data_IF_834913625566
#
_entry.id   IF_834913625566
#
_cell.length_a   1.000
_cell.length_b   1.000
_cell.length_c   1.000
_cell.angle_alpha   90.00
_cell.angle_beta   90.00
_cell.angle_gamma   90.00
#
_symmetry.space_group_name_H-M   'P 1'
#
loop_
_entity.id
_entity.type
_entity.pdbx_description
1 polymer ?
#
# COMPACT_ATOMS: atom_id res chain seq x y z
N UNK A 1 -10.28 13.72 -2.91
CA UNK A 1 -11.00 14.19 -2.34
C UNK A 1 -11.15 14.67 -1.28
N UNK A 2 -11.77 15.87 -0.74
CA UNK A 2 -12.17 16.53 0.54
C UNK A 2 -13.46 16.34 0.79
N UNK A 3 -13.44 16.46 1.80
CA UNK A 3 -15.02 16.26 3.17
C UNK A 3 -16.08 17.46 2.21
N UNK A 4 -15.66 18.53 1.82
CA UNK A 4 -16.38 19.47 1.44
C UNK A 4 -16.70 19.08 0.14
N UNK A 5 -15.87 18.78 -1.04
CA UNK A 5 -16.24 18.04 -2.36
C UNK A 5 -17.14 17.06 -1.65
N UNK A 6 -17.35 15.76 -1.38
CA UNK A 6 -17.85 15.01 -0.77
C UNK A 6 -19.44 15.18 -0.59
N UNK A 7 -19.80 16.42 0.35
CA UNK A 7 -20.62 17.23 0.60
C UNK A 7 -21.56 17.96 -0.40
N UNK A 8 -20.95 18.68 -1.28
CA UNK A 8 -21.58 19.01 -2.62
C UNK A 8 -21.67 18.05 -3.50
N UNK A 9 -21.13 17.00 -3.68
CA UNK A 9 -21.68 16.20 -4.69
C UNK A 9 -22.80 15.55 -4.06
N UNK A 10 -22.79 15.33 -3.12
CA UNK A 10 -24.38 14.43 -2.36
C UNK A 10 -25.43 15.21 -2.45
N UNK A 11 -25.37 16.78 -1.91
CA UNK A 11 -26.17 17.54 -2.23
C UNK A 11 -26.54 17.82 -4.00
N UNK A 12 -26.07 17.95 -4.62
CA UNK A 12 -26.26 17.66 -5.81
C UNK A 12 -27.06 16.07 -6.78
N UNK A 13 -26.73 15.50 -5.92
CA UNK A 13 -27.13 13.95 -6.56
C UNK A 13 -28.34 14.19 -5.47
N UNK A 14 -29.37 14.58 -4.27
CA UNK A 14 -29.83 14.92 -4.08
C UNK A 14 -31.03 15.59 -4.47
N UNK A 15 -30.34 16.76 -5.01
CA UNK A 15 -31.63 17.78 -5.57
C UNK A 15 -31.59 16.86 -7.26
N UNK A 16 -30.95 16.35 -8.11
CA UNK A 16 -31.69 15.67 -8.90
C UNK A 16 -32.03 14.71 -8.99
N UNK A 17 -32.51 14.40 -7.75
CA UNK A 17 -33.14 13.28 -7.42
C UNK A 17 -32.92 11.66 -7.73
N UNK A 18 -31.11 11.53 -7.69
CA UNK A 18 -30.39 10.16 -7.66
C UNK A 18 -30.38 9.41 -6.17
N UNK A 19 -30.31 10.60 -4.80
CA UNK A 19 -30.27 9.74 -4.14
C UNK A 19 -31.76 10.24 -2.74
N UNK A 20 -32.00 9.11 -2.30
CA UNK A 20 -33.34 9.32 -1.06
C UNK A 20 -32.46 9.52 0.03
N UNK A 21 -32.97 10.39 1.43
CA UNK A 21 -32.88 9.90 2.54
C UNK A 21 -33.51 8.71 3.08
N UNK A 22 -33.18 8.20 4.11
CA UNK A 22 -34.66 7.48 4.92
C UNK A 22 -34.04 7.67 6.30
N UNK A 23 -34.73 7.26 7.29
CA UNK A 23 -34.26 7.41 8.49
C UNK A 23 -34.79 5.85 9.23
N UNK A 24 -33.18 5.57 10.17
CA UNK A 24 -33.77 4.33 10.88
C UNK A 24 -32.74 4.38 12.42
N UNK A 25 -33.39 3.92 13.31
CA UNK A 25 -33.04 4.19 14.50
C UNK A 25 -32.20 5.48 14.72
N UNK A 26 -33.13 6.48 14.59
CA UNK A 26 -32.42 7.94 14.91
C UNK A 26 -31.22 8.28 14.12
N UNK A 27 -30.99 7.39 12.95
CA UNK A 27 -29.54 7.80 11.35
C UNK A 27 -30.47 8.34 10.38
N UNK A 28 -29.70 9.01 9.83
CA UNK A 28 -30.28 9.49 8.40
C UNK A 28 -29.17 8.34 7.21
N UNK A 29 -29.63 7.79 6.55
CA UNK A 29 -28.83 7.32 5.93
C UNK A 29 -29.34 7.60 4.47
N UNK A 30 -28.62 7.22 3.39
CA UNK A 30 -28.56 7.81 2.12
C UNK A 30 -28.88 5.93 1.19
N UNK A 31 -29.72 6.40 0.32
CA UNK A 31 -30.78 5.46 -0.45
C UNK A 31 -30.38 5.52 -2.15
N UNK A 32 -30.34 4.71 -3.06
CA UNK A 32 -30.38 5.36 -4.74
C UNK A 32 -31.85 5.03 -4.91
N UNK A 33 -32.50 6.55 -5.64
CA UNK A 33 -33.36 6.22 -6.37
C UNK A 33 -33.51 5.11 -7.55
N UNK A 34 -34.93 4.93 -8.22
CA UNK A 34 -35.08 3.79 -9.17
C UNK A 34 -34.05 4.72 -10.63
N UNK A 35 -34.48 6.18 -10.45
CA UNK A 35 -33.62 7.00 -11.83
C UNK A 35 -32.20 7.12 -11.28
N UNK A 36 -31.73 6.98 -10.18
CA UNK A 36 -29.90 7.19 -9.53
C UNK A 36 -29.61 5.74 -10.40
N UNK A 37 -30.27 4.65 -9.99
CA UNK A 37 -29.78 2.96 -10.70
C UNK A 37 -29.95 3.21 -12.11
N UNK A 38 -30.72 3.99 -12.76
CA UNK A 38 -30.91 3.87 -14.22
C UNK A 38 -29.60 4.46 -15.15
N UNK A 39 -29.28 5.83 -14.36
CA UNK A 39 -28.34 6.62 -15.07
C UNK A 39 -27.05 5.93 -14.68
N UNK A 40 -26.36 5.26 -13.46
CA UNK A 40 -25.61 4.47 -13.23
C UNK A 40 -25.20 3.21 -14.11
N UNK A 41 -26.27 2.69 -14.18
CA UNK A 41 -26.47 1.43 -15.19
C UNK A 41 -25.84 2.38 -17.03
N UNK A 42 -26.60 3.65 -17.25
CA UNK A 42 -26.24 4.17 -18.92
C UNK A 42 -24.78 4.52 -18.47
N UNK A 43 -24.29 5.19 -17.32
CA UNK A 43 -22.83 5.48 -17.55
C UNK A 43 -21.75 4.04 -17.60
N UNK A 44 -22.00 3.15 -16.43
CA UNK A 44 -21.47 1.76 -16.27
C UNK A 44 -21.11 1.10 -18.26
N UNK A 45 -22.56 1.42 -18.77
CA UNK A 45 -22.52 0.63 -20.04
C UNK A 45 -21.51 1.46 -21.31
N UNK A 46 -21.32 2.84 -20.51
CA UNK A 46 -20.37 3.65 -21.51
C UNK A 46 -18.95 3.60 -21.11
N UNK A 47 -18.55 2.32 -20.24
CA UNK A 47 -16.91 2.58 -19.82
C UNK A 47 -16.42 1.17 -20.94
N UNK A 48 -15.27 2.32 -21.99
CA UNK A 48 -14.97 1.05 -22.83
C UNK A 48 -14.78 -0.30 -22.36
N UNK A 49 -14.76 -1.47 -23.15
CA UNK A 49 -14.41 -3.07 -22.77
C UNK A 49 -12.84 -2.92 -22.67
N UNK A 50 -12.00 -2.21 -23.60
CA UNK A 50 -10.86 -2.00 -23.73
C UNK A 50 -10.73 -1.61 -22.32
N UNK A 51 -11.17 -0.59 -21.79
CA UNK A 51 -10.22 -0.25 -20.65
C UNK A 51 -10.21 -1.01 -19.76
N UNK A 52 -11.91 -1.43 -19.77
CA UNK A 52 -12.01 -2.26 -18.35
C UNK A 52 -11.10 -4.08 -18.62
N UNK A 53 -10.83 -4.50 -19.88
CA UNK A 53 -10.23 -5.25 -20.13
C UNK A 53 -8.65 -5.29 -19.74
N UNK A 54 -8.21 -4.06 -20.27
CA UNK A 54 -6.61 -3.57 -19.50
C UNK A 54 -6.40 -3.40 -17.95
N UNK A 55 -7.35 -3.19 -17.04
CA UNK A 55 -7.58 -3.14 -15.76
C UNK A 55 -7.54 -4.60 -15.31
N UNK A 56 -8.42 -5.48 -16.00
CA UNK A 56 -8.28 -6.51 -15.57
C UNK A 56 -7.13 -8.04 -15.82
N UNK A 57 -6.23 -7.17 -17.02
CA UNK A 57 -5.35 -7.21 -17.20
C UNK A 57 -4.52 -7.22 -16.24
N UNK A 58 -4.13 -6.01 -16.11
CA UNK A 58 -3.22 -5.57 -14.76
C UNK A 58 -3.48 -5.61 -13.60
N UNK A 59 -4.97 -5.81 -13.19
CA UNK A 59 -4.82 -6.67 -11.93
C UNK A 59 -4.57 -8.07 -11.58
N UNK A 60 -4.82 -8.89 -12.91
CA UNK A 60 -4.29 -11.14 -13.09
C UNK A 60 -3.11 -10.35 -13.18
N UNK A 61 -2.10 -9.91 -13.56
CA UNK A 61 -0.60 -9.50 -13.84
C UNK A 61 -0.10 -9.53 -12.51
N UNK A 62 -0.67 -8.61 -11.95
CA UNK A 62 -0.06 -7.69 -10.43
C UNK A 62 -0.90 -8.65 -9.16
N UNK A 63 -1.71 -9.05 -9.43
CA UNK A 63 -2.51 -9.43 -8.48
C UNK A 63 -1.60 -10.12 -6.95
N UNK A 64 -0.47 -10.60 -7.16
CA UNK A 64 0.60 -10.86 -6.11
C UNK A 64 1.10 -9.53 -5.41
N UNK A 65 1.44 -8.53 -6.62
CA UNK A 65 2.23 -7.55 -6.30
C UNK A 65 1.21 -6.40 -5.54
N UNK A 66 -0.10 -6.37 -5.89
CA UNK A 66 -0.96 -5.69 -5.14
C UNK A 66 -1.77 -6.13 -3.84
N UNK A 67 -1.30 -7.58 -3.48
CA UNK A 67 -1.61 -8.46 -2.35
C UNK A 67 -0.52 -8.50 -1.39
N UNK A 68 0.82 -8.24 -1.89
CA UNK A 68 1.91 -8.51 -1.15
C UNK A 68 2.27 -7.22 -0.82
N UNK A 69 1.90 -7.39 0.70
CA UNK A 69 2.61 -6.09 1.63
C UNK A 69 4.11 -6.26 1.87
N UNK A 70 4.55 -5.63 1.29
CA UNK A 70 6.32 -5.95 1.48
C UNK A 70 6.38 -4.70 2.59
N UNK A 71 6.68 -4.95 3.73
CA UNK A 71 7.01 -4.45 4.83
C UNK A 71 9.08 -4.17 4.95
N UNK A 72 9.53 -3.07 5.19
CA UNK A 72 10.74 -2.63 4.97
C UNK A 72 10.92 -1.76 5.98
N UNK A 73 11.89 -2.69 7.32
CA UNK A 73 12.11 -2.19 8.84
C UNK A 73 13.38 -2.02 8.88
N UNK A 74 14.15 -0.55 9.17
CA UNK A 74 15.10 -0.79 10.15
C UNK A 74 15.21 -0.06 11.35
N UNK A 75 16.16 -0.33 12.59
CA UNK A 75 16.04 0.41 13.30
C UNK A 75 17.56 -0.18 14.27
N UNK A 76 18.31 1.12 14.79
CA UNK A 76 19.90 0.89 15.52
C UNK A 76 19.46 1.49 17.11
N UNK A 77 20.34 0.28 18.51
CA UNK A 77 20.43 0.86 19.35
C UNK A 77 21.75 0.91 19.83
N UNK A 78 22.09 1.86 21.06
CA UNK A 78 23.05 1.64 21.13
C UNK A 78 23.97 0.69 22.63
N UNK A 79 24.32 0.40 22.44
CA UNK A 79 24.74 -0.50 23.16
C UNK A 79 25.23 -0.44 24.29
N UNK A 80 26.89 0.32 24.17
CA UNK A 80 28.27 0.69 24.47
C UNK A 80 28.68 2.19 24.08
N UNK A 81 29.27 2.73 24.95
CA UNK A 81 30.17 4.07 24.71
C UNK A 81 30.93 3.42 23.04
N UNK A 82 30.20 4.04 21.92
CA UNK A 82 30.66 3.60 20.54
C UNK A 82 30.25 1.98 20.07
N UNK A 83 29.25 1.99 20.46
CA UNK A 83 28.78 0.35 19.92
C UNK A 83 27.12 0.29 19.32
N UNK A 84 26.91 0.00 18.54
CA UNK A 84 25.54 0.10 17.99
C UNK A 84 25.71 -1.12 17.31
N UNK A 85 24.00 -1.61 17.37
CA UNK A 85 23.27 -2.90 17.12
C UNK A 85 22.23 -2.24 15.72
N UNK A 86 22.57 -2.84 14.58
CA UNK A 86 21.47 -2.23 13.46
C UNK A 86 20.99 -3.35 13.32
N UNK A 87 19.62 -3.44 13.55
CA UNK A 87 18.78 -4.46 12.71
C UNK A 87 17.83 -3.89 11.57
N UNK A 88 17.70 -4.74 10.93
CA UNK A 88 17.61 -4.74 9.05
C UNK A 88 16.60 -6.21 9.28
N UNK A 89 15.51 -5.45 8.61
CA UNK A 89 14.14 -6.59 8.34
C UNK A 89 13.87 -6.08 6.57
N UNK A 90 13.06 -7.55 6.01
CA UNK A 90 11.98 -7.32 4.79
C UNK A 90 10.92 -8.11 5.33
N UNK A 91 9.92 -8.08 5.34
CA UNK A 91 8.86 -8.68 5.87
C UNK A 91 7.89 -8.79 4.29
N UNK A 92 7.38 -9.82 4.46
CA UNK A 92 6.84 -10.24 2.86
C UNK A 92 5.94 -11.19 3.27
N UNK A 93 4.36 -11.08 3.02
CA UNK A 93 3.19 -12.35 3.62
C UNK A 93 3.22 -12.37 4.91
N UNK A 94 3.79 -11.52 5.68
CA UNK A 94 3.63 -11.66 7.02
C UNK A 94 5.49 -12.77 7.62
N UNK A 95 6.05 -13.47 6.89
CA UNK A 95 7.11 -13.98 6.59
C UNK A 95 8.46 -13.05 6.48
N UNK A 96 9.49 -13.19 7.43
CA UNK A 96 10.43 -12.88 7.42
C UNK A 96 11.28 -12.97 6.28
N UNK A 97 11.96 -12.73 5.35
CA UNK A 97 12.88 -13.21 4.03
C UNK A 97 13.99 -12.64 4.81
N UNK A 98 13.92 -11.75 5.27
CA UNK A 98 15.55 -11.75 5.77
C UNK A 98 15.67 -10.67 7.59
N UNK A 99 16.70 -10.96 8.52
CA UNK A 99 17.09 -10.41 9.39
C UNK A 99 18.16 -10.63 9.84
N UNK A 100 18.79 -9.03 9.60
CA UNK A 100 20.11 -9.04 9.87
C UNK A 100 20.32 -8.23 11.72
N UNK A 101 21.37 -8.69 12.18
CA UNK A 101 21.59 -7.97 12.90
C UNK A 101 23.56 -6.97 12.91
N UNK A 102 23.95 -6.50 12.48
CA UNK A 102 24.80 -5.19 12.69
C UNK A 102 25.68 -5.02 13.75
N UNK A 103 27.10 -4.90 14.24
CA UNK A 103 27.51 -3.95 15.07
C UNK A 103 28.19 -3.02 14.39
N UNK A 104 28.22 -1.97 14.96
CA UNK A 104 28.77 -0.62 14.06
C UNK A 104 29.50 0.23 15.51
N UNK A 105 30.91 0.90 14.55
CA UNK A 105 31.45 1.50 15.81
C UNK A 105 31.09 3.47 15.65
N UNK A 106 29.53 3.26 15.23
CA UNK A 106 29.33 4.67 15.33
C UNK A 106 27.88 4.98 14.96
N UNK A 107 27.58 5.93 15.39
CA UNK A 107 25.70 6.80 15.09
C UNK A 107 25.79 6.43 13.95
N UNK A 108 26.75 7.97 13.36
CA UNK A 108 26.41 8.05 12.09
C UNK A 108 26.59 7.39 11.30
N UNK A 109 27.53 5.68 11.12
CA UNK A 109 27.83 4.76 10.62
C UNK A 109 25.94 3.71 10.36
N UNK A 110 25.43 3.85 11.73
CA UNK A 110 24.08 3.27 11.94
C UNK A 110 23.01 3.45 11.62
N UNK A 111 23.11 5.26 11.57
CA UNK A 111 22.12 5.86 10.06
C UNK A 111 21.73 5.85 9.11
N UNK A 112 23.07 5.89 8.32
CA UNK A 112 23.62 5.41 7.25
C UNK A 112 22.95 4.43 6.65
N UNK A 113 23.46 2.96 7.39
CA UNK A 113 23.08 1.93 6.92
C UNK A 113 20.90 1.74 7.16
N UNK A 114 21.03 2.34 8.42
CA UNK A 114 19.07 2.51 8.29
C UNK A 114 18.70 2.98 7.05
N UNK A 115 19.12 4.44 6.66
CA UNK A 115 18.47 4.90 5.62
C UNK A 115 19.01 4.39 4.05
N UNK A 116 20.26 3.95 3.98
CA UNK A 116 20.19 3.00 2.94
C UNK A 116 19.60 1.58 2.66
N UNK A 117 19.13 1.01 3.61
CA UNK A 117 17.80 -0.12 3.88
C UNK A 117 16.98 0.55 3.14
N UNK A 118 16.47 1.73 4.22
CA UNK A 118 15.03 1.66 3.80
C UNK A 118 14.93 2.23 2.18
N UNK A 119 15.88 2.74 1.33
CA UNK A 119 15.63 3.01 0.30
C UNK A 119 15.97 1.95 -0.90
N UNK A 120 16.83 0.83 -0.52
CA UNK A 120 17.12 -0.43 -1.45
C UNK A 120 17.28 -1.70 -1.12
N UNK A 121 16.09 -2.06 0.15
CA UNK A 121 16.37 -3.33 0.74
C UNK A 121 15.79 -4.29 -0.30
N UNK A 122 14.79 -4.33 -0.83
CA UNK A 122 15.18 -5.13 -2.37
C UNK A 122 16.07 -5.61 -3.14
N UNK A 123 16.71 -4.59 -3.37
CA UNK A 123 18.40 -4.69 -4.35
C UNK A 123 19.34 -5.10 -3.22
N UNK A 124 19.37 -5.10 -2.15
CA UNK A 124 20.40 -5.14 -1.58
C UNK A 124 20.19 -7.17 -0.60
N UNK A 125 18.29 -7.49 -0.58
CA UNK A 125 18.39 -8.47 -0.42
C UNK A 125 18.79 -9.78 -1.69
N UNK A 126 18.29 -9.26 -2.82
CA UNK A 126 18.47 -9.95 -4.01
C UNK A 126 20.13 -10.25 -3.88
N UNK A 127 21.01 -9.13 -3.73
CA UNK A 127 22.63 -9.25 -3.68
C UNK A 127 23.38 -10.14 -2.84
N UNK A 128 22.62 -9.93 -1.63
CA UNK A 128 23.03 -10.76 -0.39
C UNK A 128 22.74 -12.20 -0.69
N UNK A 129 21.48 -13.04 -1.37
CA UNK A 129 21.39 -14.47 -2.07
C UNK A 129 22.13 -14.36 -2.97
N UNK A 130 22.38 -14.06 -3.99
CA UNK A 130 23.39 -13.85 -5.18
C UNK A 130 24.62 -13.96 -4.38
N UNK A 131 25.13 -13.58 -3.44
CA UNK A 131 26.18 -14.06 -2.90
C UNK A 131 26.36 -15.01 -1.90
N UNK A 132 25.23 -15.47 -1.44
CA UNK A 132 25.21 -16.66 -0.58
C UNK A 132 25.16 -17.39 -1.87
N UNK A 133 24.20 -17.76 -2.87
CA UNK A 133 24.30 -18.99 -3.77
C UNK A 133 25.43 -19.19 -4.86
N UNK A 134 26.12 -18.42 -4.89
CA UNK A 134 27.43 -17.94 -5.17
C UNK A 134 28.33 -18.97 -4.79
N UNK A 135 28.72 -20.08 -5.32
CA UNK A 135 29.91 -21.03 -4.84
C UNK A 135 30.91 -20.22 -5.21
N UNK A 136 31.92 -20.10 -4.91
CA UNK A 136 33.41 -19.40 -4.45
C UNK A 136 34.18 -20.99 -5.09
N UNK A 137 34.48 -20.82 -6.28
CA UNK A 137 35.39 -21.59 -6.62
C UNK A 137 36.71 -21.51 -6.51
#
# INVERSE_FOLDING_TARGET
MNYFSLQQFLSQLMESKFLTTYKESDREYYSLTQKGLEILEYFLSRIPEDLTNKIDEYVTLNRQSLLSDTEVKSSFIQQNNNEFIVNLRVIENQSNLIDLNLNVSSEKQAQQICDNWKNNASYMYAEIIDLLIKENH
#
